data_IF_117892621674
#
_entry.id   IF_117892621674
#
_cell.length_a   1.000
_cell.length_b   1.000
_cell.length_c   1.000
_cell.angle_alpha   90.00
_cell.angle_beta   90.00
_cell.angle_gamma   90.00
#
_symmetry.space_group_name_H-M   'P 1'
#
loop_
_entity.id
_entity.type
_entity.pdbx_description
1 polymer ?
#
# COMPACT_ATOMS: atom_id res chain seq x y z
N UNK A 1 -11.28 -9.33 16.80
CA UNK A 1 -10.08 -8.58 17.42
C UNK A 1 -8.97 -8.84 16.48
N UNK A 2 -8.30 -7.92 16.10
CA UNK A 2 -6.84 -8.03 15.60
C UNK A 2 -6.22 -8.76 16.00
N UNK A 3 -4.99 -9.83 15.58
CA UNK A 3 -4.24 -10.62 15.79
C UNK A 3 -3.03 -10.05 15.20
N UNK A 4 -2.08 -8.76 15.17
CA UNK A 4 -1.40 -8.17 14.86
C UNK A 4 -0.04 -9.19 15.06
N UNK A 5 0.24 -10.28 14.10
CA UNK A 5 0.78 -11.31 14.78
C UNK A 5 2.60 -10.97 14.52
N UNK A 6 2.90 -9.95 13.87
CA UNK A 6 4.42 -9.25 13.31
C UNK A 6 4.52 -7.94 14.95
N UNK A 7 3.33 -7.81 15.67
CA UNK A 7 3.88 -6.52 16.72
C UNK A 7 3.94 -5.53 16.08
N UNK A 8 4.67 -5.13 14.63
CA UNK A 8 5.39 -3.88 14.08
C UNK A 8 4.21 -2.80 14.45
N UNK A 9 2.76 -2.95 13.39
CA UNK A 9 1.60 -2.37 13.45
C UNK A 9 0.81 -2.11 14.91
N UNK A 10 1.65 -2.27 16.05
CA UNK A 10 1.19 -2.62 17.28
C UNK A 10 0.56 -1.31 17.61
N UNK A 11 1.79 -0.67 17.54
CA UNK A 11 1.60 1.10 18.21
C UNK A 11 0.27 1.62 17.11
N UNK A 12 -0.18 1.56 16.15
CA UNK A 12 -0.46 2.15 15.04
C UNK A 12 -2.31 1.49 14.99
N UNK A 13 -2.47 0.46 16.51
CA UNK A 13 -3.42 -0.20 16.35
C UNK A 13 -4.90 0.77 16.42
N UNK A 14 -4.93 1.73 16.96
CA UNK A 14 -5.89 2.60 16.81
C UNK A 14 -6.35 3.19 15.69
N UNK A 15 -5.38 3.59 14.84
CA UNK A 15 -5.57 4.43 13.14
C UNK A 15 -5.92 3.06 12.36
N UNK A 16 -5.69 1.78 12.80
CA UNK A 16 -6.36 0.49 11.80
C UNK A 16 -7.68 -0.25 12.36
N UNK A 17 -8.46 0.43 11.25
CA UNK A 17 -9.89 -0.23 11.14
C UNK A 17 -9.83 -1.51 9.97
N UNK A 18 -9.94 -2.82 11.07
CA UNK A 18 -9.74 -4.10 10.01
C UNK A 18 -11.31 -4.11 9.06
N UNK A 19 -10.54 -4.69 7.81
CA UNK A 19 -11.91 -4.74 7.02
C UNK A 19 -12.17 -6.28 6.43
N UNK A 20 -11.16 -6.78 6.62
CA UNK A 20 -10.73 -8.65 6.35
C UNK A 20 -9.53 -9.29 7.22
N UNK A 21 -9.47 -10.56 7.46
CA UNK A 21 -8.16 -11.44 8.04
C UNK A 21 -8.65 -12.67 7.46
N UNK A 22 -6.88 -12.85 6.58
CA UNK A 22 -6.62 -14.19 6.60
C UNK A 22 -7.33 -14.84 4.81
N UNK A 23 -6.58 -15.03 3.86
CA UNK A 23 -7.00 -15.96 3.06
C UNK A 23 -7.87 -14.87 2.08
N UNK A 24 -8.38 -13.77 2.59
CA UNK A 24 -8.86 -12.91 1.65
C UNK A 24 -8.70 -12.16 0.27
N UNK A 25 -9.22 -13.30 -0.54
CA UNK A 25 -9.54 -12.08 -1.94
C UNK A 25 -9.52 -11.14 -2.28
N UNK A 26 -10.12 -10.20 -1.39
CA UNK A 26 -11.11 -9.15 -1.24
C UNK A 26 -10.37 -8.14 -1.56
N UNK A 27 -9.17 -7.94 -1.11
CA UNK A 27 -8.33 -7.09 -2.60
C UNK A 27 -8.60 -6.58 -3.79
N UNK A 28 -7.98 -8.37 -3.94
CA UNK A 28 -7.52 -8.50 -5.71
C UNK A 28 -9.50 -8.20 -6.23
N UNK A 29 -10.47 -8.86 -5.52
CA UNK A 29 -11.42 -8.49 -6.14
C UNK A 29 -12.42 -7.57 -5.70
N UNK A 30 -11.93 -6.48 -5.01
CA UNK A 30 -12.19 -5.45 -4.58
C UNK A 30 -11.82 -4.05 -6.12
N UNK A 31 -10.57 -4.41 -6.32
CA UNK A 31 -9.99 -3.60 -7.38
C UNK A 31 -10.47 -4.37 -9.09
N UNK A 32 -10.50 -5.34 -8.62
CA UNK A 32 -11.25 -5.58 -10.40
C UNK A 32 -13.24 -5.20 -10.31
N UNK A 33 -13.83 -5.34 -9.08
CA UNK A 33 -14.82 -4.56 -9.04
C UNK A 33 -15.07 -3.26 -9.67
N UNK A 34 -13.79 -2.32 -9.46
CA UNK A 34 -14.03 -1.40 -9.93
C UNK A 34 -12.82 -0.72 -10.91
N UNK A 35 -12.84 -2.02 -11.83
CA UNK A 35 -12.22 -2.28 -12.87
C UNK A 35 -10.63 -1.77 -13.01
N UNK A 36 -9.94 -1.78 -11.77
CA UNK A 36 -8.22 -1.82 -11.74
C UNK A 36 -7.91 -3.25 -12.29
N UNK A 37 -6.92 -3.16 -13.37
CA UNK A 37 -6.19 -4.22 -14.02
C UNK A 37 -5.46 -4.91 -13.11
N UNK A 38 -5.41 -6.47 -13.10
CA UNK A 38 -4.73 -7.11 -12.04
C UNK A 38 -4.44 -8.03 -12.50
N UNK A 39 -2.76 -8.71 -12.50
CA UNK A 39 -2.52 -9.88 -12.90
C UNK A 39 -2.73 -11.58 -12.75
N UNK A 40 -2.64 -12.41 -13.01
CA UNK A 40 -3.32 -13.91 -12.82
C UNK A 40 -2.69 -13.46 -11.14
N UNK A 41 -1.30 -13.81 -10.74
CA UNK A 41 -1.19 -13.45 -9.63
C UNK A 41 -1.42 -12.66 -8.50
N UNK A 42 -2.27 -12.33 -8.82
CA UNK A 42 -3.40 -10.97 -7.83
C UNK A 42 -2.45 -9.39 -7.67
N UNK A 43 -1.66 -9.26 -8.23
CA UNK A 43 -0.65 -7.97 -8.35
C UNK A 43 -1.26 -6.57 -9.37
N UNK A 44 -1.60 -5.47 -8.75
CA UNK A 44 -1.48 -5.03 -9.53
C UNK A 44 -1.07 -4.43 -11.31
N UNK A 45 -1.85 -4.95 -12.31
CA UNK A 45 -1.23 -4.72 -13.84
C UNK A 45 -0.89 -3.00 -14.45
N UNK A 46 0.15 -3.00 -13.97
CA UNK A 46 0.54 -1.70 -13.92
C UNK A 46 1.26 -1.01 -15.37
N UNK A 47 1.19 -1.94 -16.37
CA UNK A 47 1.22 -2.15 -17.45
C UNK A 47 -0.16 -1.93 -18.19
N UNK A 48 -0.71 -2.20 -18.09
CA UNK A 48 -2.36 -1.79 -18.22
C UNK A 48 -3.00 -0.42 -18.35
N UNK A 49 -2.36 -0.01 -16.83
CA UNK A 49 -2.93 1.43 -16.56
C UNK A 49 -2.38 2.26 -16.70
N UNK A 50 -1.45 2.12 -17.52
CA UNK A 50 -0.65 3.10 -18.58
C UNK A 50 0.34 4.23 -17.88
N UNK A 51 0.08 4.46 -16.92
CA UNK A 51 0.88 5.13 -16.10
C UNK A 51 1.61 4.65 -14.64
N UNK A 52 3.22 4.47 -14.33
CA UNK A 52 3.25 3.60 -13.49
C UNK A 52 4.76 4.68 -13.13
N UNK A 53 4.75 5.28 -11.89
CA UNK A 53 5.94 5.72 -11.39
C UNK A 53 6.83 4.83 -10.43
N UNK A 54 8.10 4.53 -10.71
CA UNK A 54 9.24 3.92 -9.89
C UNK A 54 9.93 4.34 -8.92
N UNK A 55 10.02 4.31 -7.73
CA UNK A 55 10.90 4.91 -6.98
C UNK A 55 11.88 4.17 -6.09
N UNK A 56 12.95 4.31 -5.69
CA UNK A 56 13.91 3.82 -5.02
C UNK A 56 14.18 2.69 -4.42
N UNK A 57 15.37 1.70 -3.82
CA UNK A 57 15.40 1.19 -2.79
C UNK A 57 14.95 1.58 -1.84
N UNK A 58 14.20 0.12 -1.02
CA UNK A 58 13.23 0.50 -0.01
C UNK A 58 13.74 0.16 1.33
N UNK A 59 15.17 -0.32 1.33
CA UNK A 59 16.39 -0.72 2.50
C UNK A 59 16.83 1.05 3.14
N UNK A 60 16.83 2.13 1.74
CA UNK A 60 18.06 2.79 2.16
C UNK A 60 17.23 4.42 2.19
N UNK A 61 15.71 4.08 1.86
CA UNK A 61 15.47 5.36 1.51
C UNK A 61 13.93 6.22 2.11
N UNK A 62 13.74 4.91 3.63
CA UNK A 62 12.63 5.29 3.86
C UNK A 62 12.17 6.77 4.42
N UNK A 63 13.20 8.05 4.87
CA UNK A 63 13.36 9.09 5.04
C UNK A 63 12.83 10.06 4.03
N UNK A 64 13.49 9.70 2.72
CA UNK A 64 13.24 10.39 1.95
C UNK A 64 12.23 10.56 1.13
N UNK A 65 11.48 9.17 1.25
CA UNK A 65 10.14 8.68 0.55
C UNK A 65 8.80 9.19 1.30
N UNK A 66 9.29 8.62 2.76
CA UNK A 66 8.12 9.46 3.42
C UNK A 66 7.94 11.13 2.98
N UNK A 67 9.49 11.72 3.17
CA UNK A 67 9.22 12.95 2.67
C UNK A 67 8.47 13.89 1.26
N UNK A 68 8.70 12.98 0.49
CA UNK A 68 8.06 12.74 -0.49
C UNK A 68 6.85 12.70 -0.51
N UNK A 69 6.02 10.98 0.11
CA UNK A 69 4.84 11.06 0.32
C UNK A 69 3.72 12.71 0.53
N UNK A 70 4.76 12.96 1.66
CA UNK A 70 3.89 14.22 2.18
C UNK A 70 3.69 15.16 1.65
N UNK A 71 4.39 15.42 0.21
CA UNK A 71 4.29 16.85 -0.99
C UNK A 71 3.08 16.53 -1.57
N UNK A 72 2.66 15.10 -1.90
CA UNK A 72 1.77 14.34 -2.84
C UNK A 72 0.19 14.91 -2.64
N UNK A 73 -0.58 14.35 -3.40
CA UNK A 73 -1.75 15.11 -2.99
C UNK A 73 -2.45 14.11 -2.57
N UNK A 74 -1.62 12.85 -2.29
CA UNK A 74 -2.53 11.66 -1.18
C UNK A 74 -3.02 12.30 0.03
N UNK A 75 -2.92 13.04 0.70
CA UNK A 75 -2.64 13.58 1.79
C UNK A 75 -4.02 13.96 2.10
N UNK A 76 -4.37 14.27 0.27
CA UNK A 76 -6.01 15.03 0.63
C UNK A 76 -6.96 14.25 1.01
N UNK A 77 -6.75 12.98 0.86
CA UNK A 77 -7.58 11.62 0.86
C UNK A 77 -7.37 11.68 2.65
N UNK A 78 -8.20 11.70 3.60
CA UNK A 78 -7.89 11.17 5.03
C UNK A 78 -7.40 9.51 5.38
N UNK A 79 -8.40 8.84 4.17
CA UNK A 79 -8.14 7.18 4.91
C UNK A 79 -7.66 6.34 3.18
N UNK A 80 -6.88 5.65 3.78
CA UNK A 80 -6.31 4.51 2.67
C UNK A 80 -6.68 3.10 3.02
N UNK A 81 -7.24 1.79 2.46
CA UNK A 81 -7.58 0.70 2.05
C UNK A 81 -5.72 0.37 2.07
N UNK A 82 -5.38 -0.48 2.72
CA UNK A 82 -3.93 -0.82 2.88
C UNK A 82 -4.40 -2.86 2.71
N UNK A 83 -3.61 -3.30 2.07
CA UNK A 83 -3.40 -5.05 1.91
C UNK A 83 -1.85 -4.97 2.61
N UNK A 84 -2.07 -6.19 3.84
CA UNK A 84 -0.69 -6.23 4.43
C UNK A 84 -0.38 -7.57 3.84
N UNK A 85 0.33 -7.42 3.42
CA UNK A 85 0.77 -9.25 2.58
C UNK A 85 0.07 -9.51 1.96
N UNK A 86 0.30 -10.18 0.69
CA UNK A 86 -0.76 -10.90 -0.32
C UNK A 86 -2.05 -11.83 0.23
N UNK A 87 -3.25 -10.72 0.28
CA UNK A 87 -4.21 -11.54 0.78
C UNK A 87 -4.31 -12.21 2.40
N UNK A 88 -3.49 -11.60 2.96
CA UNK A 88 -3.57 -11.83 4.91
C UNK A 88 -4.53 -10.86 5.59
N UNK A 89 -3.92 -9.71 5.13
CA UNK A 89 -4.92 -8.62 5.92
C UNK A 89 -4.94 -7.41 5.35
N UNK A 90 -6.35 -6.76 5.51
CA UNK A 90 -6.99 -5.72 4.56
C UNK A 90 -7.15 -4.94 5.88
N UNK A 91 -7.01 -3.86 6.05
CA UNK A 91 -7.06 -2.71 6.93
C UNK A 91 -7.25 -1.43 6.09
N UNK A 92 -8.36 -0.07 6.78
CA UNK A 92 -8.60 1.04 6.37
C UNK A 92 -7.65 1.78 7.73
N UNK A 93 -6.72 2.89 7.45
CA UNK A 93 -5.42 3.58 8.15
C UNK A 93 -5.80 5.26 7.04
N UNK A 94 -5.70 5.74 8.46
CA UNK A 94 -5.69 7.16 8.25
C UNK A 94 -4.41 7.54 7.24
N UNK A 95 -4.75 8.33 6.07
CA UNK A 95 -3.78 8.39 5.16
C UNK A 95 -1.84 9.09 5.52
N UNK A 96 -2.38 10.35 6.52
CA UNK A 96 -1.10 10.65 7.67
C UNK A 96 0.00 9.15 8.50
N UNK A 97 -0.97 8.86 8.70
CA UNK A 97 -0.14 7.15 9.74
C UNK A 97 -0.02 6.42 8.49
N UNK A 98 -0.40 6.52 7.45
CA UNK A 98 0.19 5.29 6.39
C UNK A 98 1.50 5.83 5.89
N UNK A 99 1.69 7.05 5.37
CA UNK A 99 2.55 8.17 4.78
C UNK A 99 3.91 8.21 5.98
N UNK A 100 3.46 8.46 7.25
CA UNK A 100 4.82 7.95 8.45
C UNK A 100 5.08 6.92 8.58
N UNK A 101 4.72 5.76 8.33
CA UNK A 101 5.13 4.58 8.61
C UNK A 101 4.89 3.47 7.64
N UNK A 102 4.58 3.44 6.40
CA UNK A 102 4.75 2.92 5.58
C UNK A 102 5.19 1.62 5.06
N UNK A 103 6.76 1.99 5.94
CA UNK A 103 8.21 0.34 5.75
C UNK A 103 7.50 -0.36 6.89
N UNK A 104 6.89 0.28 8.15
CA UNK A 104 6.12 -0.74 9.10
C UNK A 104 5.00 -1.70 8.50
N UNK A 105 4.32 -1.10 7.76
CA UNK A 105 3.41 -2.17 7.20
C UNK A 105 4.10 -3.29 6.11
N UNK A 106 5.10 -2.69 5.37
CA UNK A 106 6.05 -3.66 4.61
C UNK A 106 6.79 -4.68 5.65
N UNK A 107 7.20 -3.95 6.42
CA UNK A 107 7.89 -5.26 7.81
C UNK A 107 6.67 -6.23 8.25
N UNK A 108 5.57 -5.36 8.30
CA UNK A 108 4.14 -6.42 8.70
C UNK A 108 3.68 -7.67 7.98
N UNK A 109 4.11 -7.36 6.93
CA UNK A 109 3.82 -7.88 5.54
C UNK A 109 5.24 -8.91 5.78
N UNK A 110 6.02 -8.97 6.66
CA UNK A 110 7.23 -9.71 6.57
C UNK A 110 8.02 -9.31 5.22
N UNK A 111 7.66 -8.25 4.79
CA UNK A 111 8.66 -8.04 3.63
C UNK A 111 7.82 -8.58 2.34
N UNK A 112 6.89 -9.34 2.10
CA UNK A 112 6.38 -10.20 1.06
C UNK A 112 5.51 -9.26 0.25
N UNK A 113 4.94 -7.58 0.68
CA UNK A 113 4.53 -6.96 -0.07
C UNK A 113 3.53 -6.38 0.29
N UNK A 114 2.70 -5.38 0.01
CA UNK A 114 1.55 -4.54 0.32
C UNK A 114 1.51 -3.75 -0.70
N UNK A 115 -0.23 -3.22 -0.61
CA UNK A 115 -0.82 -2.79 -2.02
C UNK A 115 -1.93 -1.54 -1.14
N UNK A 116 -1.82 -0.49 -1.69
CA UNK A 116 -2.76 0.38 -0.92
C UNK A 116 -3.52 1.31 -2.11
N UNK A 117 -4.40 1.49 -1.71
CA UNK A 117 -5.74 2.46 -2.33
C UNK A 117 -6.39 3.16 -1.98
N UNK A 118 -6.21 4.66 -2.53
CA UNK A 118 -7.33 5.57 -1.87
C UNK A 118 -8.56 5.33 -1.51
N UNK A 119 -9.72 5.86 -1.06
CA UNK A 119 -11.10 5.47 -1.23
C UNK A 119 -12.09 5.89 -2.07
N UNK A 120 -11.24 6.43 -2.93
CA UNK A 120 -11.59 6.60 -4.27
C UNK A 120 -11.31 6.39 -5.58
N UNK A 121 -10.48 5.10 -5.06
CA UNK A 121 -9.50 4.99 -6.33
C UNK A 121 -8.76 5.26 -7.54
N UNK A 122 -8.23 6.66 -6.75
CA UNK A 122 -7.73 7.58 -7.67
C UNK A 122 -6.02 7.20 -7.63
N UNK A 123 -5.62 6.72 -6.32
CA UNK A 123 -4.55 6.93 -5.60
C UNK A 123 -4.15 5.32 -5.85
N UNK A 124 -2.76 4.38 -6.12
CA UNK A 124 -2.61 3.46 -6.21
C UNK A 124 -0.82 3.36 -5.98
N UNK A 125 -0.82 2.39 -4.42
CA UNK A 125 0.59 1.85 -4.52
C UNK A 125 0.69 0.67 -4.71
N UNK A 126 1.41 0.02 -5.56
CA UNK A 126 1.90 -1.28 -4.42
C UNK A 126 3.35 -1.47 -4.50
N UNK A 127 4.12 -2.04 -2.91
CA UNK A 127 5.53 -2.21 -3.04
C UNK A 127 5.43 -4.18 -3.21
N UNK A 128 6.23 -4.12 -4.20
CA UNK A 128 6.67 -5.72 -4.19
C UNK A 128 7.94 -6.04 -3.52
N UNK A 129 7.80 -7.32 -2.69
CA UNK A 129 8.88 -7.68 -2.86
C UNK A 129 10.31 -9.23 -3.81
N UNK A 130 8.99 -9.25 -5.28
CA UNK A 130 9.75 -10.14 -6.03
C UNK A 130 11.00 -9.20 -6.77
N UNK A 131 10.61 -7.50 -6.66
CA UNK A 131 11.56 -6.78 -7.48
C UNK A 131 12.20 -5.63 -6.30
N UNK A 132 11.62 -5.46 -4.89
CA UNK A 132 11.87 -4.89 -4.27
C UNK A 132 11.46 -3.26 -4.42
N UNK A 133 10.31 -2.97 -5.62
CA UNK A 133 10.00 -1.38 -6.49
C UNK A 133 9.36 -0.95 -5.73
N UNK A 134 9.13 0.27 -5.45
CA UNK A 134 7.89 0.87 -5.07
C UNK A 134 6.79 1.33 -6.33
N UNK A 135 5.75 1.16 -6.46
CA UNK A 135 5.29 0.95 -7.52
C UNK A 135 3.88 2.32 -6.96
N UNK A 136 3.64 3.17 -7.88
CA UNK A 136 2.45 3.91 -7.99
C UNK A 136 1.74 4.99 -9.25
N UNK A 137 0.56 5.27 -9.47
CA UNK A 137 -0.20 5.82 -10.08
C UNK A 137 0.10 7.25 -9.85
N UNK A 138 1.00 7.91 -9.88
CA UNK A 138 1.03 9.19 -9.46
C UNK A 138 2.24 9.55 -9.00
N UNK A 139 2.97 10.96 -8.96
CA UNK A 139 3.91 11.38 -9.36
C UNK A 139 4.96 11.32 -7.73
N UNK A 140 5.76 10.54 -6.91
CA UNK A 140 6.18 10.48 -5.58
C UNK A 140 7.50 11.45 -5.53
N UNK A 141 8.49 11.18 -6.71
CA UNK A 141 9.60 11.45 -6.39
C UNK A 141 9.00 12.98 -7.19
N UNK A 142 9.80 14.07 -7.03
CA UNK A 142 9.55 15.02 -8.04
C UNK A 142 10.28 15.22 -9.04
N UNK A 143 11.64 14.19 -9.35
CA UNK A 143 12.66 14.24 -9.77
C UNK A 143 12.12 13.56 -11.80
N UNK A 144 11.04 12.59 -11.16
CA UNK A 144 10.56 11.46 -12.01
C UNK A 144 9.90 12.02 -12.87
#
# INVERSE_FOLDING_TARGET
MITITNGFLKPYVKALTPLATYESRFFMYFLQAYNIPITTEGLIDWKQLGQEYYTFDVETDEDLVTAWLKETDLLRYPELIVEVGHGEYICKVKTLTFVEHWYDFYRASAYEGISVVSLNLKYLIELRHDTGLFYSNFKIDPES
#
